data_IF_779793865319
#
_entry.id   IF_779793865319
#
_cell.length_a   1.000
_cell.length_b   1.000
_cell.length_c   1.000
_cell.angle_alpha   90.00
_cell.angle_beta   90.00
_cell.angle_gamma   90.00
#
_symmetry.space_group_name_H-M   'P 1'
#
loop_
_entity.id
_entity.type
_entity.pdbx_description
1 polymer ?
#
# COMPACT_ATOMS: atom_id res chain seq x y z
N UNK A 1 1.15 -7.11 11.30
CA UNK A 1 1.65 -6.18 10.95
C UNK A 1 1.13 -5.28 12.02
N UNK A 2 -0.22 -4.96 12.10
CA UNK A 2 -0.46 -3.85 12.94
C UNK A 2 -0.34 -4.48 14.04
N UNK A 3 -0.25 -6.16 14.88
CA UNK A 3 -0.42 -6.24 15.95
C UNK A 3 1.13 -6.33 16.27
N UNK A 4 2.24 -6.55 15.63
CA UNK A 4 3.43 -6.49 15.57
C UNK A 4 4.63 -4.88 15.87
N UNK A 5 3.51 -4.10 14.79
CA UNK A 5 3.57 -2.61 15.00
C UNK A 5 3.38 -2.47 16.61
N UNK A 6 2.45 -2.70 16.96
CA UNK A 6 1.69 -1.84 18.16
C UNK A 6 2.85 -3.05 19.92
N UNK A 7 3.25 -3.83 19.13
CA UNK A 7 3.97 -4.50 20.00
C UNK A 7 5.38 -3.58 20.50
N UNK A 8 5.75 -3.26 19.12
CA UNK A 8 7.24 -2.60 18.74
C UNK A 8 7.03 -1.08 19.64
N UNK A 9 6.06 -0.72 19.60
CA UNK A 9 5.41 1.31 19.87
C UNK A 9 5.82 0.82 21.38
N UNK A 10 5.31 -0.02 22.05
CA UNK A 10 5.65 -0.04 23.54
C UNK A 10 7.09 -0.61 24.02
N UNK A 11 7.61 -1.90 23.19
CA UNK A 11 9.07 -1.50 23.18
C UNK A 11 9.53 -0.44 23.11
N UNK A 12 9.61 0.25 22.14
CA UNK A 12 10.57 1.81 21.69
C UNK A 12 10.31 2.68 23.18
N UNK A 13 8.61 3.05 23.45
CA UNK A 13 8.68 3.73 24.50
C UNK A 13 9.45 3.22 25.82
N UNK A 14 8.98 1.59 26.03
CA UNK A 14 9.66 1.24 27.05
C UNK A 14 11.56 1.25 27.20
N UNK A 15 11.79 0.90 26.29
CA UNK A 15 13.77 1.23 26.22
C UNK A 15 13.85 3.07 26.29
N UNK A 16 13.17 3.67 25.84
CA UNK A 16 13.31 4.85 26.02
C UNK A 16 13.00 5.59 27.61
N UNK A 17 12.45 4.62 28.73
CA UNK A 17 12.41 4.92 29.90
C UNK A 17 12.80 4.16 30.52
N UNK A 18 13.78 2.84 30.38
CA UNK A 18 14.30 2.06 30.59
C UNK A 18 16.24 2.12 31.07
N UNK A 19 16.50 3.24 29.82
CA UNK A 19 17.75 3.08 29.49
C UNK A 19 18.51 4.26 30.29
N UNK A 20 17.62 3.97 31.35
CA UNK A 20 18.21 5.49 32.41
C UNK A 20 19.02 4.82 33.36
N UNK A 21 20.66 5.32 33.61
CA UNK A 21 21.45 5.35 34.64
C UNK A 21 20.92 6.18 35.69
N UNK A 22 20.82 6.32 37.10
CA UNK A 22 20.35 6.89 37.97
C UNK A 22 20.70 8.02 38.09
N UNK A 23 21.03 9.08 37.10
CA UNK A 23 21.92 10.21 37.87
C UNK A 23 21.78 11.27 36.79
N UNK A 24 20.75 12.22 36.43
CA UNK A 24 20.59 13.14 35.93
C UNK A 24 19.50 13.65 34.99
N UNK A 25 18.88 14.77 35.16
CA UNK A 25 17.80 15.39 33.91
C UNK A 25 18.15 15.34 32.36
N UNK A 26 17.46 14.73 31.73
CA UNK A 26 18.11 14.52 30.11
C UNK A 26 18.39 16.24 29.35
N UNK A 27 19.54 16.08 29.02
CA UNK A 27 20.46 17.81 28.72
C UNK A 27 19.55 17.75 26.94
N UNK A 28 20.19 18.68 26.49
CA UNK A 28 19.79 19.77 24.85
C UNK A 28 20.15 18.29 23.83
N UNK A 29 19.47 17.65 23.11
CA UNK A 29 19.35 16.52 22.10
C UNK A 29 19.97 15.54 22.62
N UNK A 30 19.17 14.93 24.08
CA UNK A 30 19.55 13.53 24.65
C UNK A 30 19.43 12.98 23.55
N UNK A 31 17.61 13.02 23.39
CA UNK A 31 17.07 11.83 22.77
C UNK A 31 17.20 11.86 20.72
N UNK A 32 17.77 13.49 20.76
CA UNK A 32 18.05 13.05 19.21
C UNK A 32 18.41 11.60 18.00
N UNK A 33 19.14 10.86 18.79
CA UNK A 33 19.19 9.10 18.51
C UNK A 33 17.73 8.72 18.38
N UNK A 34 17.18 8.27 19.11
CA UNK A 34 15.75 8.07 19.75
C UNK A 34 14.88 8.35 18.57
N UNK A 35 14.49 9.78 18.30
CA UNK A 35 14.53 11.25 17.24
C UNK A 35 14.45 10.65 16.39
N UNK A 36 15.69 10.65 15.55
CA UNK A 36 16.05 10.21 14.45
C UNK A 36 15.24 8.86 14.07
N UNK A 37 15.45 8.01 14.52
CA UNK A 37 14.57 6.67 14.52
C UNK A 37 13.43 6.66 13.91
N UNK A 38 12.64 7.33 14.99
CA UNK A 38 11.15 7.65 15.32
C UNK A 38 10.89 8.54 13.55
N UNK A 39 11.99 9.42 13.52
CA UNK A 39 11.48 10.27 12.30
C UNK A 39 11.92 9.35 11.00
N UNK A 40 12.47 8.80 10.92
CA UNK A 40 12.49 7.23 9.86
C UNK A 40 11.02 6.81 9.53
N UNK A 41 10.52 6.24 10.73
CA UNK A 41 9.37 5.41 10.74
C UNK A 41 7.98 6.39 10.60
N UNK A 42 8.36 8.03 11.11
CA UNK A 42 7.40 8.96 10.42
C UNK A 42 7.37 9.45 9.32
N UNK A 43 8.35 9.27 8.53
CA UNK A 43 8.67 9.31 7.03
C UNK A 43 8.14 8.24 6.14
N UNK A 44 7.90 7.20 6.77
CA UNK A 44 7.39 6.06 5.85
C UNK A 44 5.88 6.24 6.38
N UNK A 45 5.03 6.95 7.61
CA UNK A 45 3.89 6.76 7.90
C UNK A 45 3.36 8.06 7.39
N UNK A 46 3.86 9.49 6.13
CA UNK A 46 3.50 10.42 6.21
C UNK A 46 3.53 9.78 4.52
N UNK A 47 4.45 9.41 4.19
CA UNK A 47 4.44 9.37 2.31
C UNK A 47 3.43 8.44 1.75
N UNK A 48 3.36 9.12 0.52
CA UNK A 48 2.81 7.82 -0.26
C UNK A 48 3.15 6.18 -0.25
N UNK A 49 2.01 5.66 -0.25
CA UNK A 49 2.34 4.07 -0.55
C UNK A 49 2.80 4.18 -1.81
N UNK A 50 4.08 3.20 -1.89
CA UNK A 50 4.15 2.96 -3.50
C UNK A 50 3.52 1.90 -3.79
N UNK A 51 2.38 1.93 -4.78
CA UNK A 51 1.76 1.24 -5.05
C UNK A 51 2.26 0.85 -6.90
N UNK A 52 3.03 -0.55 -7.18
CA UNK A 52 3.09 -0.46 -8.62
C UNK A 52 1.99 -0.53 -9.42
N UNK A 53 1.71 -0.01 -10.39
CA UNK A 53 0.65 0.14 -11.82
C UNK A 53 0.08 -0.98 -11.88
N UNK A 54 -0.85 -1.27 -11.84
CA UNK A 54 -1.98 -2.76 -13.12
C UNK A 54 -1.00 -2.50 -13.98
N UNK A 55 -0.32 -3.97 -14.22
CA UNK A 55 -0.58 -4.13 -15.47
C UNK A 55 -1.28 -4.15 -16.45
N UNK A 56 -0.41 -3.12 -17.86
CA UNK A 56 -1.76 -2.90 -18.53
C UNK A 56 -0.81 -3.41 -19.79
N UNK A 57 -1.57 -2.93 -20.77
CA UNK A 57 -1.46 -3.63 -22.48
C UNK A 57 -1.17 -5.06 -22.17
N UNK A 58 -1.23 -5.73 -21.69
CA UNK A 58 -1.22 -7.61 -21.79
C UNK A 58 -2.55 -7.85 -22.20
N UNK A 59 -3.44 -7.17 -21.94
CA UNK A 59 -4.71 -7.48 -22.71
C UNK A 59 -5.24 -7.53 -23.71
N UNK A 60 -4.89 -6.49 -24.54
CA UNK A 60 -4.90 -6.55 -25.81
C UNK A 60 -3.88 -7.14 -26.51
N UNK A 61 -2.80 -7.85 -26.30
CA UNK A 61 -1.51 -8.39 -26.94
C UNK A 61 -2.68 -9.97 -26.68
N UNK A 62 -3.34 -9.82 -25.04
CA UNK A 62 -3.48 -11.83 -25.29
C UNK A 62 -5.00 -11.67 -26.24
N UNK A 63 -5.64 -10.86 -26.60
CA UNK A 63 -6.88 -10.47 -27.21
C UNK A 63 -6.58 -10.64 -28.64
N UNK A 64 -5.47 -10.09 -29.17
CA UNK A 64 -4.82 -10.44 -30.52
C UNK A 64 -4.28 -11.85 -30.86
N UNK A 65 -3.95 -12.59 -29.56
CA UNK A 65 -3.34 -14.40 -29.75
C UNK A 65 -5.32 -14.91 -30.03
N UNK A 66 -5.95 -14.42 -28.79
CA UNK A 66 -7.09 -15.01 -28.95
C UNK A 66 -7.90 -14.78 -30.79
N UNK A 67 -7.77 -13.82 -31.47
CA UNK A 67 -8.06 -13.24 -32.54
C UNK A 67 -7.27 -14.12 -33.75
N UNK A 68 -5.90 -14.34 -33.09
CA UNK A 68 -5.29 -15.20 -34.28
C UNK A 68 -5.96 -16.52 -34.25
N UNK A 69 -6.18 -17.29 -32.79
CA UNK A 69 -6.65 -18.45 -32.83
C UNK A 69 -7.85 -18.87 -33.85
N UNK A 70 -8.84 -17.97 -33.53
CA UNK A 70 -10.41 -17.29 -33.80
C UNK A 70 -10.13 -17.43 -35.53
N UNK A 71 -9.43 -16.60 -36.12
CA UNK A 71 -8.95 -16.47 -37.64
C UNK A 71 -8.82 -17.79 -37.90
N UNK A 72 -7.56 -18.55 -37.33
CA UNK A 72 -7.29 -19.85 -37.75
C UNK A 72 -8.59 -21.07 -37.62
N UNK A 73 -9.29 -21.16 -37.19
CA UNK A 73 -10.30 -22.23 -36.45
C UNK A 73 -10.96 -22.03 -37.88
N UNK A 74 -11.14 -20.72 -38.94
CA UNK A 74 -11.88 -20.55 -39.97
C UNK A 74 -13.60 -20.13 -39.96
N UNK A 75 -13.99 -19.80 -40.55
CA UNK A 75 -15.30 -19.00 -40.40
C UNK A 75 -16.65 -19.52 -40.10
N UNK A 76 -16.37 -20.97 -40.29
CA UNK A 76 -17.65 -21.75 -39.83
C UNK A 76 -17.66 -22.00 -38.29
N UNK A 77 -16.27 -21.82 -37.76
CA UNK A 77 -16.08 -21.78 -35.92
C UNK A 77 -16.85 -20.21 -35.37
N UNK A 78 -16.36 -19.40 -36.32
CA UNK A 78 -16.70 -18.13 -35.85
C UNK A 78 -17.97 -18.01 -35.82
N UNK A 79 -18.50 -18.21 -37.07
CA UNK A 79 -19.91 -18.26 -37.08
C UNK A 79 -20.94 -18.63 -35.56
N UNK A 80 -20.61 -19.56 -35.09
CA UNK A 80 -21.31 -20.40 -33.98
C UNK A 80 -21.31 -19.37 -33.06
N UNK A 81 -20.52 -18.59 -32.49
CA UNK A 81 -20.42 -17.77 -31.58
C UNK A 81 -21.14 -16.44 -31.51
N UNK A 82 -22.02 -16.23 -33.36
CA UNK A 82 -23.07 -14.84 -33.63
C UNK A 82 -23.93 -15.13 -33.98
N UNK A 83 -24.89 -14.59 -33.62
CA UNK A 83 -26.54 -14.85 -34.56
C UNK A 83 -26.48 -13.76 -35.53
N UNK A 84 -25.77 -12.47 -35.44
CA UNK A 84 -25.68 -11.63 -37.09
C UNK A 84 -24.94 -10.93 -37.04
N UNK A 85 -24.20 -10.02 -38.16
CA UNK A 85 -23.23 -9.42 -37.85
C UNK A 85 -23.11 -8.41 -36.12
N UNK A 86 -22.29 -8.17 -35.38
CA UNK A 86 -21.98 -7.84 -34.69
C UNK A 86 -23.33 -7.80 -33.04
N UNK A 87 -23.46 -9.52 -33.25
CA UNK A 87 -25.05 -9.47 -32.32
C UNK A 87 -24.01 -11.52 -31.71
N UNK A 88 -24.15 -11.56 -30.30
CA UNK A 88 -23.29 -12.47 -29.56
C UNK A 88 -24.17 -13.45 -29.74
N UNK A 89 -23.71 -14.89 -30.35
CA UNK A 89 -25.00 -16.07 -29.61
C UNK A 89 -24.75 -16.22 -28.03
N UNK A 90 -25.57 -16.11 -27.54
CA UNK A 90 -25.66 -16.28 -25.75
C UNK A 90 -25.08 -17.69 -25.64
N UNK A 91 -24.49 -18.55 -24.40
CA UNK A 91 -24.29 -19.11 -23.68
C UNK A 91 -25.44 -20.08 -23.35
N UNK A 92 -26.07 -20.59 -23.96
CA UNK A 92 -27.52 -21.79 -24.01
C UNK A 92 -26.68 -23.44 -23.32
N UNK A 93 -25.80 -23.74 -22.48
CA UNK A 93 -26.36 -25.04 -22.14
C UNK A 93 -27.07 -25.88 -22.44
N UNK A 94 -28.58 -25.85 -21.78
CA UNK A 94 -29.66 -26.57 -21.84
C UNK A 94 -30.02 -27.13 -23.42
N UNK A 95 -30.24 -25.55 -23.85
CA UNK A 95 -30.55 -26.13 -25.39
C UNK A 95 -29.29 -26.41 -26.49
N UNK A 96 -28.39 -25.27 -27.24
CA UNK A 96 -27.77 -25.27 -28.25
C UNK A 96 -26.47 -26.23 -28.02
N UNK A 97 -25.93 -25.66 -26.63
CA UNK A 97 -24.70 -26.23 -26.13
C UNK A 97 -24.11 -27.61 -25.59
N UNK A 98 -25.82 -28.01 -25.26
CA UNK A 98 -25.74 -29.56 -24.70
C UNK A 98 -24.54 -30.06 -24.24
N UNK A 99 -23.79 -30.41 -25.69
CA UNK A 99 -23.20 -31.43 -26.47
C UNK A 99 -21.59 -31.39 -25.61
N UNK A 100 -21.61 -29.69 -25.84
CA UNK A 100 -20.13 -29.37 -25.19
C UNK A 100 -19.83 -28.07 -23.57
N UNK A 101 -21.25 -28.59 -23.31
CA UNK A 101 -21.29 -27.52 -21.95
C UNK A 101 -20.05 -27.61 -21.04
N UNK A 102 -19.48 -28.11 -20.08
CA UNK A 102 -18.49 -28.69 -19.13
C UNK A 102 -17.19 -28.14 -20.23
N UNK A 103 -17.06 -28.47 -20.90
CA UNK A 103 -15.60 -28.13 -21.67
C UNK A 103 -15.36 -26.36 -22.58
N UNK A 104 -16.73 -25.94 -22.91
CA UNK A 104 -16.92 -24.81 -23.21
C UNK A 104 -16.88 -23.27 -22.81
N UNK A 105 -17.72 -23.70 -21.50
CA UNK A 105 -18.25 -22.64 -20.69
C UNK A 105 -17.30 -21.69 -19.87
N UNK A 106 -16.42 -22.24 -19.96
CA UNK A 106 -15.41 -21.43 -19.32
C UNK A 106 -14.41 -20.02 -20.16
N UNK A 107 -14.54 -20.55 -22.20
CA UNK A 107 -14.10 -19.87 -22.65
C UNK A 107 -15.28 -19.11 -23.82
N UNK A 108 -16.36 -19.67 -23.63
CA UNK A 108 -17.38 -19.36 -24.37
C UNK A 108 -17.73 -17.82 -24.90
N UNK A 109 -17.62 -17.08 -23.55
CA UNK A 109 -17.85 -15.48 -23.50
C UNK A 109 -16.77 -15.19 -24.36
N UNK A 110 -15.15 -15.45 -23.75
CA UNK A 110 -13.73 -14.90 -24.75
C UNK A 110 -14.42 -14.94 -26.19
N UNK A 111 -14.53 -16.41 -26.98
CA UNK A 111 -14.58 -16.78 -27.37
C UNK A 111 -15.76 -15.75 -28.58
N UNK A 112 -16.68 -15.70 -27.98
CA UNK A 112 -17.98 -14.93 -28.71
C UNK A 112 -17.69 -13.66 -28.52
N UNK A 113 -17.05 -12.88 -27.94
CA UNK A 113 -16.86 -11.78 -28.04
C UNK A 113 -15.34 -11.27 -28.99
N UNK A 114 -14.21 -12.58 -29.54
CA UNK A 114 -12.98 -12.35 -30.50
C UNK A 114 -14.18 -12.47 -31.82
N UNK A 115 -15.28 -13.66 -32.06
CA UNK A 115 -15.82 -13.85 -33.24
C UNK A 115 -16.76 -12.06 -33.57
N UNK A 116 -17.48 -11.58 -32.37
CA UNK A 116 -17.87 -10.50 -32.39
C UNK A 116 -16.58 -9.72 -33.18
N UNK A 117 -15.81 -9.12 -32.24
CA UNK A 117 -14.72 -8.37 -32.84
C UNK A 117 -14.05 -8.24 -34.47
N UNK A 118 -13.70 -9.74 -34.67
CA UNK A 118 -13.19 -9.85 -35.90
C UNK A 118 -14.71 -9.90 -36.79
N UNK A 119 -15.81 -9.95 -36.72
CA UNK A 119 -16.84 -9.42 -38.03
C UNK A 119 -17.25 -8.06 -38.03
N UNK A 120 -16.66 -7.58 -36.78
CA UNK A 120 -17.51 -6.14 -36.84
C UNK A 120 -15.94 -5.11 -37.16
N UNK A 121 -14.77 -5.77 -37.42
CA UNK A 121 -13.57 -5.07 -37.55
C UNK A 121 -13.63 -4.43 -38.77
N UNK A 122 -13.28 -2.61 -38.62
CA UNK A 122 -12.90 -1.82 -39.49
C UNK A 122 -11.95 -1.93 -40.01
N UNK A 123 -10.80 -2.21 -39.04
CA UNK A 123 -9.52 -2.40 -39.84
C UNK A 123 -9.11 -3.49 -40.70
N UNK A 124 -8.48 -2.61 -41.67
CA UNK A 124 -7.99 -3.38 -43.22
C UNK A 124 -7.39 -4.12 -42.96
N UNK A 125 -6.24 -3.76 -42.20
CA UNK A 125 -4.97 -5.14 -41.47
C UNK A 125 -5.51 -6.12 -41.06
N UNK A 126 -6.17 -6.08 -40.19
CA UNK A 126 -6.93 -7.33 -39.50
C UNK A 126 -7.75 -7.90 -40.64
N UNK A 127 -9.04 -7.39 -41.52
CA UNK A 127 -9.59 -8.00 -42.31
C UNK A 127 -8.80 -8.76 -43.29
N UNK A 128 -7.61 -8.40 -43.40
CA UNK A 128 -5.99 -8.92 -44.48
C UNK A 128 -5.34 -10.32 -44.05
N UNK A 129 -5.59 -9.79 -42.63
CA UNK A 129 -4.92 -11.43 -41.60
C UNK A 129 -6.14 -12.30 -41.42
N UNK A 130 -7.00 -11.90 -41.33
CA UNK A 130 -8.30 -13.01 -41.19
C UNK A 130 -8.81 -13.38 -42.65
N UNK A 131 -8.06 -12.94 -43.83
CA UNK A 131 -8.68 -13.53 -45.20
C UNK A 131 -7.34 -14.08 -45.74
N UNK A 132 -6.06 -14.26 -45.03
CA UNK A 132 -5.15 -14.67 -45.26
C UNK A 132 -5.56 -16.20 -45.03
N UNK A 133 -5.84 -16.19 -43.36
CA UNK A 133 -6.00 -17.56 -43.03
C UNK A 133 -7.04 -18.35 -43.24
N UNK A 134 -8.42 -17.31 -43.78
CA UNK A 134 -9.51 -18.01 -44.15
C UNK A 134 -8.68 -18.73 -45.88
N UNK A 135 -7.71 -18.09 -46.52
CA UNK A 135 -7.40 -18.67 -47.94
C UNK A 135 -6.45 -19.53 -47.67
N UNK A 136 -6.07 -20.58 -46.69
CA UNK A 136 -5.45 -21.62 -46.26
C UNK A 136 -5.78 -22.75 -46.33
N UNK A 137 -5.39 -23.53 -47.05
CA UNK A 137 -5.55 -25.12 -47.18
C UNK A 137 -5.65 -25.62 -46.14
N UNK A 138 -6.28 -27.20 -46.04
CA UNK A 138 -6.73 -27.23 -44.69
C UNK A 138 -5.38 -27.61 -44.01
N UNK A 139 -4.26 -28.25 -44.37
CA UNK A 139 -3.01 -29.02 -43.76
C UNK A 139 -2.37 -27.97 -43.26
N UNK A 140 -2.01 -26.60 -44.09
CA UNK A 140 -1.51 -25.69 -43.47
C UNK A 140 -2.32 -24.45 -42.36
N UNK A 141 -3.08 -24.72 -42.50
CA UNK A 141 -3.98 -24.27 -41.59
C UNK A 141 -4.25 -24.75 -40.33
N UNK A 142 -3.73 -26.60 -40.65
CA UNK A 142 -3.84 -27.14 -39.11
C UNK A 142 -2.67 -27.08 -38.01
N UNK A 143 -1.43 -26.75 -39.29
CA UNK A 143 -0.39 -26.32 -39.05
C UNK A 143 -0.12 -24.95 -38.00
N UNK A 144 -0.55 -23.90 -38.11
CA UNK A 144 -1.25 -22.80 -37.72
C UNK A 144 -1.68 -23.14 -36.17
N UNK A 145 -2.96 -23.93 -36.50
CA UNK A 145 -3.98 -24.14 -35.40
C UNK A 145 -2.48 -24.60 -34.23
N UNK A 146 -2.15 -25.41 -34.41
CA UNK A 146 -1.25 -26.37 -33.27
C UNK A 146 -0.24 -25.56 -33.12
N UNK A 147 0.73 -24.51 -33.58
CA UNK A 147 1.18 -23.14 -33.15
C UNK A 147 0.22 -22.35 -32.24
N UNK A 148 -0.44 -21.93 -32.60
CA UNK A 148 -1.21 -21.00 -31.75
C UNK A 148 -1.79 -21.78 -30.53
N UNK A 149 -2.43 -23.24 -30.85
CA UNK A 149 -1.98 -23.90 -29.02
C UNK A 149 -1.02 -23.94 -28.34
N UNK A 150 0.01 -24.15 -28.87
CA UNK A 150 1.27 -24.17 -28.19
C UNK A 150 1.21 -22.86 -27.57
N UNK A 151 1.09 -21.77 -28.32
CA UNK A 151 1.41 -20.65 -27.67
C UNK A 151 0.40 -20.07 -26.46
N UNK A 152 -0.92 -20.88 -26.76
CA UNK A 152 -2.01 -20.64 -25.71
C UNK A 152 -1.78 -21.40 -24.44
N UNK A 153 -1.09 -22.28 -24.21
CA UNK A 153 -0.51 -23.47 -23.05
C UNK A 153 0.67 -22.37 -22.73
N UNK A 154 1.21 -21.95 -23.31
CA UNK A 154 2.49 -21.00 -22.65
C UNK A 154 1.52 -19.44 -21.96
N UNK A 155 0.75 -19.09 -22.73
CA UNK A 155 0.53 -17.65 -22.28
C UNK A 155 -0.80 -17.79 -21.09
N UNK A 156 -1.35 -19.02 -21.00
CA UNK A 156 -2.81 -18.55 -20.16
C UNK A 156 -2.41 -19.15 -18.83
N UNK A 157 -1.40 -19.76 -18.10
CA UNK A 157 -0.79 -19.21 -16.92
C UNK A 157 -0.23 -18.05 -16.96
N UNK A 158 0.19 -17.11 -17.81
CA UNK A 158 0.64 -15.67 -17.53
C UNK A 158 -0.37 -14.84 -17.46
N UNK A 159 -1.50 -15.20 -18.01
CA UNK A 159 -2.93 -14.41 -18.27
C UNK A 159 -3.45 -14.65 -16.72
N UNK A 160 -3.50 -15.51 -16.46
CA UNK A 160 -3.92 -15.99 -14.77
C UNK A 160 -3.02 -15.48 -14.08
N UNK A 161 -1.86 -15.30 -14.14
CA UNK A 161 -1.19 -14.50 -12.89
C UNK A 161 -1.17 -12.77 -13.19
N UNK A 162 -1.30 -12.39 -14.25
CA UNK A 162 -1.72 -10.53 -14.51
C UNK A 162 -3.38 -10.34 -13.99
N UNK A 163 -4.11 -11.51 -13.96
CA UNK A 163 -5.26 -11.00 -13.71
C UNK A 163 -5.12 -11.01 -11.89
N UNK A 164 -4.40 -11.76 -11.72
CA UNK A 164 -4.43 -11.78 -9.81
C UNK A 164 -3.93 -10.99 -9.57
N UNK A 165 -2.67 -10.45 -10.16
CA UNK A 165 -1.84 -9.10 -9.36
C UNK A 165 -3.09 -7.67 -10.38
N UNK A 166 -3.54 -7.86 -11.24
CA UNK A 166 -4.23 -6.79 -11.29
C UNK A 166 -5.35 -6.38 -10.56
N UNK A 167 -6.00 -7.42 -9.87
CA UNK A 167 -7.15 -7.39 -8.91
C UNK A 167 -6.56 -6.97 -7.60
N UNK A 168 -5.52 -7.50 -7.49
CA UNK A 168 -4.73 -7.10 -6.29
C UNK A 168 -4.31 -5.96 -6.41
N UNK A 169 -3.78 -5.59 -7.15
CA UNK A 169 -4.05 -3.90 -7.33
C UNK A 169 -4.84 -3.16 -6.95
N UNK A 170 -5.91 -3.28 -7.51
CA UNK A 170 -7.90 -2.74 -8.01
C UNK A 170 -8.41 -2.87 -6.47
N UNK A 171 -8.29 -4.05 -5.72
CA UNK A 171 -8.75 -3.81 -4.48
C UNK A 171 -8.09 -2.96 -3.43
N UNK A 172 -7.71 -1.83 -4.07
CA UNK A 172 -6.80 -0.60 -2.94
C UNK A 172 -5.98 -1.37 -2.06
N UNK A 173 -5.64 -2.09 -2.22
CA UNK A 173 -3.93 -2.43 -1.48
C UNK A 173 -3.27 -1.83 -0.65
N UNK A 174 -3.46 -0.17 -1.45
CA UNK A 174 -2.46 0.88 -1.34
C UNK A 174 -3.34 1.73 -0.17
N UNK A 175 -4.94 1.70 -0.80
CA UNK A 175 -5.78 2.68 0.03
C UNK A 175 -5.50 1.62 1.67
N UNK A 176 -6.28 0.80 1.47
CA UNK A 176 -5.94 -0.02 3.20
C UNK A 176 -4.57 0.34 3.60
N UNK A 177 -3.23 0.18 3.10
CA UNK A 177 -1.87 0.48 3.71
C UNK A 177 -2.03 1.45 4.04
N UNK A 178 -2.12 2.80 3.57
CA UNK A 178 -2.16 4.19 3.62
C UNK A 178 -3.10 4.30 5.18
N UNK A 179 -4.43 3.61 4.93
CA UNK A 179 -5.72 4.09 6.35
C UNK A 179 -4.78 3.35 7.57
N UNK A 180 -4.03 1.65 7.28
CA UNK A 180 -3.18 1.47 8.46
C UNK A 180 -2.27 2.32 9.06
N UNK A 181 -1.71 2.80 8.37
CA UNK A 181 -0.39 3.84 8.43
C UNK A 181 -0.89 5.13 9.61
N UNK A 182 -2.38 5.46 8.75
CA UNK A 182 -2.80 6.82 9.56
C UNK A 182 -3.01 6.49 10.61
N UNK A 183 -3.64 4.97 11.11
CA UNK A 183 -4.31 4.80 12.51
C UNK A 183 -3.43 4.29 13.05
N UNK A 184 -1.82 3.79 12.36
CA UNK A 184 -0.73 3.46 13.44
C UNK A 184 -0.02 4.94 14.18
N UNK A 185 0.03 6.41 13.17
CA UNK A 185 0.53 7.97 13.40
C UNK A 185 -0.60 8.34 14.08
N UNK A 186 -2.04 8.02 13.90
CA UNK A 186 -2.73 9.64 14.64
C UNK A 186 -4.14 8.60 15.17
N UNK A 187 -3.84 7.40 15.31
CA UNK A 187 -4.99 6.62 16.09
C UNK A 187 -6.79 6.40 15.42
N UNK A 188 -6.60 7.18 14.34
CA UNK A 188 -7.88 7.29 13.21
C UNK A 188 -7.49 7.41 11.78
N UNK A 189 -8.59 7.71 10.88
CA UNK A 189 -8.01 7.62 8.96
C UNK A 189 -8.95 8.94 9.04
N UNK A 190 -9.76 9.92 9.55
CA UNK A 190 -11.14 10.68 9.49
C UNK A 190 -9.85 12.37 9.00
N UNK A 191 -8.63 12.04 9.43
CA UNK A 191 -7.79 13.82 9.54
C UNK A 191 -8.17 14.36 10.97
N UNK A 192 -9.16 13.95 11.21
CA UNK A 192 -10.04 14.99 12.57
C UNK A 192 -9.52 14.47 14.27
N UNK A 193 -8.04 14.20 14.43
CA UNK A 193 -7.16 13.30 15.31
C UNK A 193 -6.86 14.66 15.86
N UNK A 194 -6.65 14.51 17.24
CA UNK A 194 -5.80 15.70 18.11
C UNK A 194 -4.85 16.16 17.64
N UNK A 195 -3.61 15.27 16.32
CA UNK A 195 -2.52 15.62 16.10
C UNK A 195 -2.55 16.36 15.01
N UNK A 196 -4.00 16.35 14.00
CA UNK A 196 -4.16 16.90 12.78
C UNK A 196 -5.20 18.29 12.63
N UNK A 197 -5.84 17.80 13.75
CA UNK A 197 -7.22 19.63 13.26
C UNK A 197 -6.86 19.51 15.17
N UNK A 198 -6.03 20.82 14.94
CA UNK A 198 -5.85 21.96 16.06
C UNK A 198 -7.13 22.83 16.51
N UNK A 199 -8.07 23.05 15.56
CA UNK A 199 -9.76 23.44 15.92
C UNK A 199 -10.65 22.60 16.68
N UNK A 200 -10.95 20.98 16.61
CA UNK A 200 -11.77 20.41 17.13
C UNK A 200 -11.49 20.77 18.81
N UNK A 201 -13.04 19.97 19.05
CA UNK A 201 -12.87 19.61 20.10
C UNK A 201 -11.95 18.22 20.79
N UNK A 202 -11.44 18.40 21.34
CA UNK A 202 -9.94 17.59 22.24
C UNK A 202 -10.83 16.34 22.06
N UNK A 203 -9.98 15.00 22.13
CA UNK A 203 -10.98 14.24 22.81
C UNK A 203 -10.48 13.08 23.87
N UNK A 204 -8.94 13.55 24.41
CA UNK A 204 -9.07 13.75 25.82
C UNK A 204 -7.87 15.12 26.04
N UNK A 205 -7.70 15.22 27.71
CA UNK A 205 -7.04 15.87 28.12
C UNK A 205 -5.60 14.70 28.02
N UNK A 206 -4.54 15.09 27.28
CA UNK A 206 -3.47 13.88 27.29
C UNK A 206 -2.46 14.39 28.53
N UNK A 207 -2.09 13.23 29.42
CA UNK A 207 -1.40 13.89 30.96
C UNK A 207 0.21 13.10 30.66
N UNK A 208 1.04 13.46 31.11
CA UNK A 208 2.54 12.88 30.39
C UNK A 208 2.65 11.63 31.53
N UNK A 209 1.58 11.50 32.27
CA UNK A 209 1.29 9.68 32.80
C UNK A 209 1.52 8.80 31.65
N UNK A 210 0.92 8.78 30.13
CA UNK A 210 0.62 8.01 29.23
C UNK A 210 1.60 7.68 28.83
N UNK A 211 3.07 8.62 29.04
CA UNK A 211 4.53 7.76 28.60
C UNK A 211 4.73 6.38 29.50
N UNK A 212 4.15 6.72 30.73
CA UNK A 212 5.29 5.47 31.82
C UNK A 212 3.72 4.32 30.79
N UNK A 213 2.92 4.58 30.14
CA UNK A 213 2.21 3.63 30.38
C UNK A 213 2.49 3.33 28.53
N UNK A 214 3.15 3.60 27.92
CA UNK A 214 3.89 3.27 26.40
C UNK A 214 2.99 3.93 26.06
N UNK A 215 3.15 5.12 25.77
CA UNK A 215 2.21 6.29 25.38
C UNK A 215 0.83 5.69 25.06
N UNK A 216 -0.03 5.04 26.25
CA UNK A 216 -1.55 4.67 25.61
C UNK A 216 -2.55 5.64 26.21
N UNK A 217 -3.54 5.69 25.58
CA UNK A 217 -4.35 6.75 25.37
C UNK A 217 -5.68 6.56 25.03
N UNK A 218 -6.84 6.12 25.91
CA UNK A 218 -7.79 5.43 25.51
C UNK A 218 -7.96 3.92 24.83
N UNK A 219 -6.91 3.63 25.02
CA UNK A 219 -6.98 2.32 24.61
C UNK A 219 -5.71 1.84 22.86
N UNK A 220 -5.38 3.37 22.82
CA UNK A 220 -4.23 3.41 21.91
C UNK A 220 -3.24 3.75 21.91
N UNK A 221 -2.42 3.48 21.26
CA UNK A 221 -1.09 3.49 21.28
C UNK A 221 -0.27 3.88 19.89
N UNK A 222 -0.05 5.08 19.92
CA UNK A 222 -0.01 6.46 18.34
C UNK A 222 1.21 6.26 18.14
N UNK A 223 2.04 6.58 17.14
CA UNK A 223 2.96 6.92 16.99
C UNK A 223 3.51 8.34 17.51
N UNK A 224 2.50 9.33 17.36
CA UNK A 224 2.18 10.50 17.53
C UNK A 224 2.54 10.49 18.95
N UNK A 225 1.79 9.95 20.00
CA UNK A 225 2.35 9.77 21.32
C UNK A 225 3.34 9.56 21.76
N UNK A 226 4.43 8.71 21.01
CA UNK A 226 5.55 7.82 21.56
C UNK A 226 6.60 9.26 21.37
N UNK A 227 6.23 10.14 20.09
CA UNK A 227 6.96 11.42 19.85
C UNK A 227 6.94 12.09 20.76
N UNK A 228 5.26 12.71 20.98
CA UNK A 228 5.22 13.34 22.00
C UNK A 228 5.83 13.05 23.69
N UNK A 229 6.25 11.67 23.89
CA UNK A 229 6.76 11.42 25.19
C UNK A 229 8.06 10.97 25.34
N UNK A 230 8.96 11.30 23.89
CA UNK A 230 10.38 11.28 23.76
C UNK A 230 11.01 13.08 23.53
N UNK A 231 9.84 13.87 22.91
CA UNK A 231 10.21 14.91 23.15
C UNK A 231 10.00 16.28 23.99
N UNK A 232 8.57 15.97 24.27
CA UNK A 232 7.51 17.03 25.32
C UNK A 232 8.48 16.79 26.70
N UNK A 233 8.74 17.87 26.95
CA UNK A 233 9.33 17.92 29.00
C UNK A 233 8.28 18.82 29.63
N UNK A 234 8.53 18.04 30.94
CA UNK A 234 7.42 19.02 32.12
C UNK A 234 7.52 20.84 31.99
N UNK A 235 6.66 20.77 32.39
CA UNK A 235 7.15 22.56 32.60
C UNK A 235 7.39 22.61 34.07
N UNK A 236 6.20 22.08 35.08
CA UNK A 236 7.41 21.67 36.60
C UNK A 236 8.14 21.59 37.07
N UNK A 237 9.20 20.87 36.14
CA UNK A 237 10.30 20.21 36.58
C UNK A 237 11.14 20.35 35.34
N UNK A 238 11.02 20.95 34.62
CA UNK A 238 11.98 21.06 33.14
C UNK A 238 13.64 20.65 32.92
N UNK A 239 13.42 19.38 32.69
CA UNK A 239 14.65 19.04 32.60
C UNK A 239 15.82 20.06 31.96
N UNK A 240 17.22 19.72 32.00
CA UNK A 240 18.82 20.67 31.57
C UNK A 240 18.25 21.28 30.24
N UNK A 241 18.20 20.01 29.75
CA UNK A 241 17.32 20.02 27.54
C UNK A 241 16.25 20.89 27.52
N UNK A 242 16.09 21.57 28.55
CA UNK A 242 14.34 22.26 28.03
C UNK A 242 13.61 22.40 27.07
N UNK A 243 12.71 22.01 26.38
CA UNK A 243 11.88 22.09 25.12
C UNK A 243 12.88 21.63 23.75
N UNK A 244 14.26 20.87 24.17
CA UNK A 244 15.23 20.87 23.34
C UNK A 244 16.03 19.22 24.05
N UNK A 245 15.04 18.73 24.56
CA UNK A 245 15.64 17.15 24.48
C UNK A 245 15.65 16.50 23.25
N UNK A 246 14.49 16.49 22.27
CA UNK A 246 14.95 16.24 20.81
C UNK A 246 15.97 15.99 19.85
N UNK A 247 16.64 17.46 20.27
CA UNK A 247 17.21 18.10 19.15
C UNK A 247 18.23 19.24 19.74
N UNK A 248 19.11 19.54 19.17
CA UNK A 248 20.17 20.39 19.67
C UNK A 248 19.99 21.79 18.72
N UNK A 249 18.99 22.92 19.30
CA UNK A 249 18.94 23.64 18.30
C UNK A 249 18.52 25.03 19.18
N UNK A 250 19.22 26.92 17.98
CA UNK A 250 19.22 27.71 18.70
C UNK A 250 18.25 28.42 19.84
N UNK A 251 16.89 27.93 18.85
CA UNK A 251 15.34 27.97 20.11
C UNK A 251 14.84 26.91 20.13
N UNK A 252 13.92 26.76 21.05
CA UNK A 252 12.44 25.90 21.25
C UNK A 252 12.55 24.69 20.36
N UNK A 253 13.03 23.70 20.26
CA UNK A 253 12.37 22.06 19.69
C UNK A 253 10.97 22.07 19.47
N UNK A 254 10.35 22.06 20.55
CA UNK A 254 9.23 22.21 21.22
C UNK A 254 8.91 23.31 22.17
N UNK A 255 7.75 23.86 22.05
CA UNK A 255 7.57 24.97 22.56
C UNK A 255 6.32 24.77 23.32
N UNK A 256 5.64 23.78 23.40
CA UNK A 256 4.41 22.96 24.19
C UNK A 256 5.51 22.13 25.16
N UNK A 257 4.67 21.92 26.81
CA UNK A 257 5.08 21.14 27.29
C UNK A 257 3.88 20.69 28.07
N UNK A 258 4.10 19.37 29.20
CA UNK A 258 3.19 18.76 29.50
C UNK A 258 2.77 19.67 31.03
N UNK A 259 1.51 19.65 30.93
CA UNK A 259 0.25 18.91 30.19
C UNK A 259 -0.61 19.46 28.96
N UNK A 260 -0.60 18.57 28.21
CA UNK A 260 -1.35 19.45 26.63
C UNK A 260 -2.58 19.46 26.34
N UNK A 261 -3.21 19.95 27.26
CA UNK A 261 -4.67 20.07 27.43
C UNK A 261 -5.60 20.83 26.85
N UNK A 262 -5.21 21.90 26.45
CA UNK A 262 -5.56 23.13 25.47
C UNK A 262 -6.03 22.34 24.37
N UNK A 263 -6.86 23.06 23.50
CA UNK A 263 -6.74 22.32 22.11
C UNK A 263 -6.27 22.98 21.47
N UNK A 264 -5.42 22.62 20.65
CA UNK A 264 -4.53 22.48 19.65
C UNK A 264 -2.89 21.98 20.14
N UNK A 265 -2.94 22.01 21.54
CA UNK A 265 -1.78 22.12 22.04
C UNK A 265 -0.72 20.56 21.28
N UNK A 266 -1.90 19.42 21.40
CA UNK A 266 -1.37 18.50 20.81
C UNK A 266 -0.79 18.70 19.08
N UNK A 267 -1.31 18.83 18.35
CA UNK A 267 -0.97 19.47 17.32
C UNK A 267 -0.27 20.22 17.16
N UNK A 268 0.26 20.97 17.43
CA UNK A 268 1.13 22.33 17.73
C UNK A 268 2.46 21.37 18.18
N UNK A 269 2.30 20.54 19.20
CA UNK A 269 3.73 19.96 19.48
C UNK A 269 4.31 19.03 18.75
N UNK A 270 3.17 18.56 18.17
CA UNK A 270 3.31 17.09 16.84
C UNK A 270 3.69 17.63 15.71
N UNK A 271 3.20 18.99 15.42
CA UNK A 271 3.44 19.78 14.20
C UNK A 271 5.15 20.54 14.14
N UNK A 272 5.57 20.44 15.12
CA UNK A 272 7.11 20.97 15.83
C UNK A 272 8.12 19.99 15.57
N UNK A 273 7.27 19.00 16.03
CA UNK A 273 8.17 17.56 16.05
C UNK A 273 8.40 17.06 14.90
N UNK A 274 7.04 16.91 13.91
CA UNK A 274 7.35 16.55 12.31
C UNK A 274 8.26 17.64 11.66
N UNK A 275 7.79 18.81 11.73
CA UNK A 275 9.11 19.78 11.02
C UNK A 275 10.50 19.70 11.40
N UNK A 276 10.72 19.16 12.96
CA UNK A 276 12.29 18.71 13.14
C UNK A 276 12.28 17.29 12.57
N UNK A 277 11.95 16.82 11.56
CA UNK A 277 12.56 15.43 11.24
C UNK A 277 12.36 15.51 9.71
N UNK A 278 12.95 16.99 8.93
CA UNK A 278 13.07 16.96 7.57
C UNK A 278 12.84 15.64 6.83
N UNK A 279 11.18 15.50 6.52
CA UNK A 279 10.96 15.01 5.77
C UNK A 279 11.16 14.80 4.67
N UNK A 280 11.60 14.35 3.46
CA UNK A 280 11.88 14.45 2.20
C UNK A 280 10.47 14.36 1.21
N UNK A 281 10.73 15.58 0.55
CA UNK A 281 9.21 15.75 -0.47
C UNK A 281 9.99 14.64 -1.40
N UNK A 282 8.44 14.03 -1.98
CA UNK A 282 8.34 12.43 -2.95
C UNK A 282 9.16 11.59 -2.44
N UNK A 283 9.45 11.01 -1.40
CA UNK A 283 9.84 9.78 -0.70
C UNK A 283 8.35 9.07 -0.83
N UNK A 284 8.64 7.63 -1.38
CA UNK A 284 7.43 6.71 -1.42
C UNK A 284 7.61 5.70 -0.15
N UNK A 285 6.37 5.55 0.40
CA UNK A 285 6.67 4.47 1.14
C UNK A 285 6.26 3.14 1.04
N UNK A 286 7.36 2.30 0.99
CA UNK A 286 8.06 0.91 0.58
C UNK A 286 7.69 -0.46 1.56
N UNK A 287 6.94 -1.95 1.93
CA UNK A 287 6.89 -2.72 2.66
C UNK A 287 8.45 -2.85 3.28
N UNK A 288 9.56 -2.87 2.56
CA UNK A 288 10.98 -2.61 3.04
C UNK A 288 11.44 -1.13 3.60
N UNK A 289 11.21 -0.48 3.48
CA UNK A 289 11.09 0.95 4.31
C UNK A 289 10.63 1.01 5.23
N UNK A 290 9.39 0.82 5.71
CA UNK A 290 8.63 0.43 6.96
C UNK A 290 9.43 -0.19 7.90
N UNK A 291 9.62 -1.92 7.14
CA UNK A 291 10.65 -2.81 8.19
C UNK A 291 12.08 -1.91 8.12
N UNK A 292 12.43 -1.27 7.95
CA UNK A 292 13.82 -1.03 8.38
C UNK A 292 13.47 -0.14 8.91
N UNK A 293 13.10 0.91 9.01
CA UNK A 293 12.58 1.76 10.18
C UNK A 293 12.29 1.45 11.47
N UNK A 294 11.37 -0.01 11.57
CA UNK A 294 10.94 -0.79 12.60
C UNK A 294 12.28 -1.44 13.09
N UNK A 295 13.22 -1.61 12.04
CA UNK A 295 14.25 -2.50 12.96
C UNK A 295 15.35 -1.64 13.42
N UNK A 296 15.31 -0.43 13.15
CA UNK A 296 16.15 0.95 13.59
C UNK A 296 15.69 1.09 14.68
N UNK A 297 14.66 1.36 15.24
CA UNK A 297 13.92 1.29 16.67
C UNK A 297 14.32 0.02 17.51
N UNK A 298 14.38 -1.16 16.69
CA UNK A 298 14.69 -2.57 17.51
C UNK A 298 16.11 -2.25 18.05
N UNK A 299 17.02 -1.46 17.02
CA UNK A 299 18.55 -1.74 17.42
C UNK A 299 19.19 -1.20 19.01
N UNK A 300 19.27 -2.32 19.67
CA UNK A 300 20.02 -1.05 21.28
C UNK A 300 20.93 -0.19 20.95
N UNK A 301 22.12 -0.20 19.31
CA UNK A 301 23.15 0.33 19.97
C UNK A 301 22.82 1.93 19.59
N UNK A 302 21.30 2.40 18.71
CA UNK A 302 21.11 3.80 19.04
C UNK A 302 19.99 4.28 20.29
N UNK A 303 19.95 3.18 20.98
CA UNK A 303 18.91 3.20 22.13
C UNK A 303 20.30 2.82 23.20
N UNK A 304 20.99 4.15 23.57
CA UNK A 304 22.48 4.22 25.16
C UNK A 304 21.73 3.21 26.17
N UNK A 305 22.42 1.69 26.47
CA UNK A 305 22.25 1.14 27.10
C UNK A 305 22.96 1.58 28.55
N UNK A 306 22.90 1.44 29.62
CA UNK A 306 23.93 1.91 30.68
C UNK A 306 24.38 0.97 31.02
N UNK A 307 26.16 1.68 30.69
CA UNK A 307 26.82 1.08 31.26
C UNK A 307 27.32 0.72 32.23
N UNK A 308 26.90 -0.43 32.64
CA UNK A 308 27.19 -0.88 34.23
C UNK A 308 28.42 -0.74 34.89
N UNK A 309 28.66 0.68 35.98
CA UNK A 309 29.39 0.77 37.09
C UNK A 309 28.74 0.41 38.64
#
# INVERSE_FOLDING_TARGET
LIQEMWRLLAIAAAIALSSRPSDGDPGEGENAGTYGALCTLLTEALAEVDQPPAATGWEQAYASILEANMSAAGPDWRHQFVKSKGVKQEWEPTAKHKAVAAAWARSYEDWANTAVALLTTDSEDKKKAISKFDAMNEATRNLAKRQLEAIFTKVQPVRRKLNALKAIVEAGSGKAAADLLKTALYGGTDGNSDFENAGKTKDSGRVRNICKDGAKLNGKQTLGDVLLCVCVNAQSSAPTGDKKICAKTTGDHVTKQWELNSAGDVATAFGEIRKGCNIKEGHKTTASGIRAALAAIRTPSKLKTPTAI
#
